data_IF_887238356263
#
_entry.id   IF_887238356263
#
_cell.length_a   1.000
_cell.length_b   1.000
_cell.length_c   1.000
_cell.angle_alpha   90.00
_cell.angle_beta   90.00
_cell.angle_gamma   90.00
#
_symmetry.space_group_name_H-M   'P 1'
#
loop_
_entity.id
_entity.type
_entity.pdbx_description
1 polymer ?
#
# COMPACT_ATOMS: atom_id res chain seq x y z
N UNK A 1 23.41 -11.92 23.80
CA UNK A 1 22.51 -11.71 22.63
C UNK A 1 21.84 -9.75 22.26
N UNK A 2 22.50 -9.86 20.88
CA UNK A 2 21.98 -8.45 20.77
C UNK A 2 20.81 -8.66 20.43
N UNK A 3 19.53 -7.69 20.97
CA UNK A 3 18.07 -7.31 20.15
C UNK A 3 18.33 -6.90 18.95
N UNK A 4 18.08 -7.52 17.78
CA UNK A 4 18.26 -6.72 16.79
C UNK A 4 16.39 -6.00 16.79
N UNK A 5 16.72 -4.36 16.94
CA UNK A 5 15.57 -3.81 16.66
C UNK A 5 14.72 -4.15 15.36
N UNK A 6 13.44 -3.91 15.49
CA UNK A 6 12.63 -4.34 14.10
C UNK A 6 13.16 -4.44 13.00
N UNK A 7 12.92 -5.00 12.24
CA UNK A 7 13.89 -4.84 10.58
C UNK A 7 12.96 -3.78 9.89
N UNK A 8 13.55 -3.28 9.58
CA UNK A 8 13.08 -2.02 8.50
C UNK A 8 12.94 -2.65 7.09
N UNK A 9 11.19 -2.63 6.71
CA UNK A 9 11.14 -2.95 5.48
C UNK A 9 11.03 -2.10 4.49
N UNK A 10 10.41 -0.56 4.77
CA UNK A 10 10.40 0.54 4.01
C UNK A 10 11.42 1.65 5.01
N UNK A 11 12.09 2.03 3.89
CA UNK A 11 12.78 3.15 4.42
C UNK A 11 13.14 4.96 3.24
N UNK A 12 12.11 5.93 4.05
CA UNK A 12 11.96 6.96 3.19
C UNK A 12 13.59 7.81 3.57
N UNK A 13 14.62 8.14 3.15
CA UNK A 13 15.47 9.33 4.11
C UNK A 13 15.54 10.45 3.20
N UNK A 14 15.32 12.04 3.83
CA UNK A 14 15.31 12.90 3.33
C UNK A 14 14.29 12.77 1.52
N UNK A 15 13.37 12.22 1.23
CA UNK A 15 12.88 12.43 0.12
C UNK A 15 11.95 13.20 -0.06
N UNK A 16 12.58 13.81 -1.24
CA UNK A 16 11.57 15.30 -1.60
C UNK A 16 11.32 14.60 -3.30
N UNK A 17 10.18 14.94 -3.41
CA UNK A 17 9.43 15.30 -5.04
C UNK A 17 8.77 16.29 -5.58
N UNK A 18 9.36 16.77 -6.46
CA UNK A 18 8.57 17.79 -7.80
C UNK A 18 8.83 17.51 -9.08
N UNK A 19 7.72 17.77 -9.34
CA UNK A 19 6.44 17.53 -10.86
C UNK A 19 6.85 19.15 -11.08
N UNK A 20 7.34 19.01 -12.51
CA UNK A 20 7.24 20.19 -13.13
C UNK A 20 8.82 20.89 -13.10
N UNK A 21 8.98 22.11 -14.01
CA UNK A 21 10.18 22.49 -14.14
C UNK A 21 10.12 24.47 -14.12
N UNK A 22 10.72 24.77 -13.25
CA UNK A 22 10.85 26.66 -13.19
C UNK A 22 9.11 26.69 -12.41
N UNK A 23 8.86 28.09 -13.23
CA UNK A 23 7.81 28.77 -12.02
C UNK A 23 6.15 27.87 -12.35
N UNK A 24 6.78 26.54 -13.13
CA UNK A 24 5.11 25.22 -12.70
C UNK A 24 5.79 24.34 -11.83
N UNK A 25 6.65 24.30 -11.07
CA UNK A 25 7.05 23.21 -10.49
C UNK A 25 6.59 23.25 -8.97
N UNK A 26 6.01 21.97 -8.92
CA UNK A 26 5.32 21.79 -7.69
C UNK A 26 6.02 20.47 -6.90
N UNK A 27 6.33 21.57 -5.42
CA UNK A 27 6.51 20.43 -4.62
C UNK A 27 5.78 19.38 -3.85
N UNK A 28 5.69 17.97 -4.22
CA UNK A 28 4.90 17.22 -3.45
C UNK A 28 5.07 16.95 -2.43
N UNK A 29 6.37 16.18 -2.09
CA UNK A 29 6.93 16.01 -1.36
C UNK A 29 8.36 16.86 -0.56
N UNK A 30 8.33 17.03 0.75
CA UNK A 30 9.66 18.19 0.96
C UNK A 30 10.42 16.99 2.26
N UNK A 31 11.44 17.02 1.92
CA UNK A 31 12.42 16.03 2.61
C UNK A 31 12.01 15.34 3.77
N UNK A 32 11.32 14.53 3.15
CA UNK A 32 10.31 13.37 4.00
C UNK A 32 11.03 12.54 4.51
N UNK A 33 11.27 12.36 6.20
CA UNK A 33 11.50 10.85 6.88
C UNK A 33 10.68 10.04 7.21
N UNK A 34 10.80 8.57 6.83
CA UNK A 34 9.69 7.90 7.05
C UNK A 34 10.30 6.17 7.11
N UNK A 35 10.21 5.87 8.10
CA UNK A 35 10.18 4.05 8.12
C UNK A 35 8.80 3.32 8.57
N UNK A 36 8.84 2.11 7.72
CA UNK A 36 7.85 1.08 8.70
C UNK A 36 8.71 -0.28 8.60
N UNK A 37 8.79 -0.91 9.72
CA UNK A 37 8.94 -2.15 10.39
C UNK A 37 8.15 -3.21 10.06
N UNK A 38 8.66 -4.60 9.58
CA UNK A 38 8.38 -5.78 9.72
C UNK A 38 7.32 -5.87 10.74
N UNK A 39 5.46 -5.78 10.55
CA UNK A 39 4.91 -6.14 11.14
C UNK A 39 4.32 -5.38 11.88
N UNK A 40 4.59 -4.26 11.22
CA UNK A 40 4.31 -2.55 11.49
C UNK A 40 3.19 -1.96 10.65
N UNK A 41 1.74 -1.24 11.31
CA UNK A 41 1.06 -0.99 10.25
C UNK A 41 0.79 0.55 10.56
N UNK A 42 1.13 1.32 9.51
CA UNK A 42 1.24 2.83 9.83
C UNK A 42 0.65 3.63 8.73
N UNK A 43 -0.54 4.17 9.28
CA UNK A 43 -1.45 5.25 8.55
C UNK A 43 -0.93 6.58 8.27
N UNK A 44 -1.12 7.04 6.92
CA UNK A 44 -0.57 8.23 6.54
C UNK A 44 -2.12 8.99 6.23
N UNK A 45 -2.04 9.95 6.91
CA UNK A 45 -3.07 10.97 7.43
C UNK A 45 -2.84 12.36 6.49
N UNK A 46 -3.63 13.19 5.71
CA UNK A 46 -4.18 14.48 5.44
C UNK A 46 -4.51 15.09 4.30
N UNK A 47 -4.77 16.75 4.06
CA UNK A 47 -6.00 16.84 3.45
C UNK A 47 -5.81 16.52 1.68
N UNK A 48 -6.43 16.63 0.97
CA UNK A 48 -6.68 16.62 -0.14
C UNK A 48 -4.86 17.13 -0.68
N UNK A 49 -4.32 16.64 -1.83
CA UNK A 49 -3.28 17.37 -2.41
C UNK A 49 -1.88 17.56 -1.50
N UNK A 50 -1.91 16.56 -0.48
CA UNK A 50 -0.53 16.98 0.39
C UNK A 50 0.78 16.23 0.40
N UNK A 51 0.23 15.28 -1.17
CA UNK A 51 1.56 14.25 -1.09
C UNK A 51 1.23 13.12 -0.89
N UNK A 52 0.25 12.79 -0.21
CA UNK A 52 -0.03 11.09 0.06
C UNK A 52 0.30 10.02 -1.30
N UNK A 53 -0.31 9.83 -1.86
CA UNK A 53 -0.47 9.58 -3.28
C UNK A 53 1.06 8.96 -3.85
N UNK A 54 1.45 10.23 -3.87
CA UNK A 54 3.26 10.53 -4.21
C UNK A 54 4.33 9.86 -3.54
N UNK A 55 4.29 9.95 -2.01
CA UNK A 55 4.89 9.05 -0.85
C UNK A 55 4.13 7.56 -1.19
N UNK A 56 2.64 7.26 -1.56
CA UNK A 56 3.08 5.98 -1.75
C UNK A 56 4.04 5.44 -3.39
N UNK A 57 3.45 6.21 -4.18
CA UNK A 57 3.86 5.73 -5.51
C UNK A 57 5.89 5.94 -5.44
N UNK A 58 6.35 6.42 -4.74
CA UNK A 58 7.87 6.44 -4.59
C UNK A 58 8.24 5.18 -3.04
N UNK A 59 7.15 5.13 -2.29
CA UNK A 59 7.37 3.86 -1.29
C UNK A 59 7.42 2.42 -2.56
N UNK A 60 6.74 2.91 -3.06
CA UNK A 60 6.43 1.22 -4.16
C UNK A 60 7.53 1.22 -5.27
N UNK A 61 8.00 2.53 -5.69
CA UNK A 61 8.99 2.40 -6.77
C UNK A 61 8.30 2.56 -8.10
N UNK A 62 6.83 3.07 -7.99
CA UNK A 62 6.15 3.56 -9.54
C UNK A 62 6.83 4.63 -9.74
N UNK A 63 7.66 5.26 -8.89
CA UNK A 63 8.34 6.91 -9.31
C UNK A 63 9.74 7.16 -8.21
N UNK A 64 10.39 8.20 -8.77
CA UNK A 64 11.69 8.19 -8.33
C UNK A 64 11.65 9.43 -7.87
N UNK A 65 12.32 9.38 -6.53
CA UNK A 65 12.69 11.04 -5.65
C UNK A 65 13.43 11.99 -6.66
N UNK A 66 13.55 13.15 -6.47
CA UNK A 66 13.87 14.11 -7.57
C UNK A 66 15.37 14.30 -6.51
N UNK A 67 14.93 14.33 -4.94
CA UNK A 67 16.57 14.00 -4.04
C UNK A 67 15.79 13.22 -3.05
N UNK A 68 17.19 12.31 -1.96
CA UNK A 68 16.85 11.57 -1.13
C UNK A 68 16.97 10.04 -1.36
N UNK A 69 16.77 9.20 -0.74
CA UNK A 69 16.36 7.70 -1.13
C UNK A 69 15.10 6.65 -0.74
N UNK A 70 15.14 5.84 -1.36
CA UNK A 70 13.89 5.11 -0.67
C UNK A 70 14.69 3.82 -0.84
N UNK A 71 14.09 2.91 -0.61
CA UNK A 71 15.15 2.03 0.30
C UNK A 71 13.77 0.49 0.70
N UNK A 72 13.97 -0.36 -0.08
CA UNK A 72 12.86 -1.45 0.71
C UNK A 72 13.57 -2.55 0.56
N UNK A 73 13.82 -3.58 2.10
CA UNK A 73 14.28 -4.36 2.78
C UNK A 73 15.51 -4.16 2.53
N UNK A 74 16.20 -2.82 2.90
CA UNK A 74 17.82 -2.18 2.62
C UNK A 74 18.27 -2.13 1.08
N UNK A 75 17.61 -2.51 -0.04
CA UNK A 75 17.58 -2.38 -1.06
C UNK A 75 17.29 -0.94 -1.68
N UNK A 76 18.36 -0.13 -2.15
CA UNK A 76 17.98 1.72 -2.63
C UNK A 76 17.24 1.35 -3.96
N UNK A 77 16.26 1.64 -4.29
CA UNK A 77 15.57 1.60 -5.14
C UNK A 77 16.26 2.52 -6.46
N UNK A 78 16.59 3.76 -6.37
CA UNK A 78 16.98 4.94 -7.44
C UNK A 78 18.25 4.42 -7.79
N UNK A 79 19.16 3.39 -7.42
CA UNK A 79 19.72 2.51 -8.47
C UNK A 79 19.47 1.34 -9.15
N UNK A 80 18.13 0.98 -9.10
CA UNK A 80 17.53 -0.15 -10.00
C UNK A 80 17.37 0.36 -11.09
N UNK A 81 17.64 -0.59 -11.96
CA UNK A 81 16.84 -0.13 -13.47
C UNK A 81 15.55 -0.84 -13.54
N UNK A 82 14.66 -0.24 -14.72
CA UNK A 82 13.31 -0.79 -14.75
C UNK A 82 12.73 -2.16 -14.60
N UNK A 83 13.74 -3.20 -14.89
CA UNK A 83 13.97 -4.57 -15.06
C UNK A 83 13.63 -5.12 -13.62
N UNK A 84 14.86 -4.35 -12.84
CA UNK A 84 15.29 -4.69 -11.74
C UNK A 84 13.68 -4.29 -10.18
N UNK A 85 13.45 -2.87 -10.42
CA UNK A 85 12.23 -2.71 -10.14
C UNK A 85 10.78 -3.34 -10.17
N UNK A 86 10.58 -3.72 -11.35
CA UNK A 86 9.54 -4.56 -11.66
C UNK A 86 9.35 -6.35 -10.88
N UNK A 87 10.76 -6.27 -10.67
CA UNK A 87 11.09 -7.63 -10.11
C UNK A 87 10.58 -7.63 -8.53
N UNK A 88 11.40 -6.42 -8.23
CA UNK A 88 11.26 -5.94 -6.67
C UNK A 88 9.30 -6.29 -6.53
N UNK A 89 8.82 -5.09 -7.56
CA UNK A 89 7.65 -4.78 -7.12
C UNK A 89 6.89 -6.40 -6.45
N UNK A 90 7.07 -7.26 -8.00
CA UNK A 90 6.39 -8.14 -8.03
C UNK A 90 6.49 -9.26 -6.73
N UNK A 91 7.89 -9.07 -6.02
CA UNK A 91 8.19 -10.19 -4.91
C UNK A 91 8.00 -9.73 -3.53
N UNK A 92 8.35 -8.54 -3.41
CA UNK A 92 8.15 -7.59 -2.19
C UNK A 92 6.56 -6.59 -1.90
N UNK A 93 6.38 -6.25 -2.82
CA UNK A 93 5.40 -4.90 -2.70
C UNK A 93 4.23 -5.64 -3.34
N UNK A 94 2.92 -5.59 -2.32
CA UNK A 94 1.51 -5.57 -2.48
C UNK A 94 1.14 -4.14 -2.86
N UNK A 95 0.49 -3.26 -3.61
CA UNK A 95 -0.42 -2.09 -4.25
C UNK A 95 -1.37 -2.34 -4.22
N UNK A 96 -2.49 -1.69 -3.55
CA UNK A 96 -3.81 -1.56 -3.65
C UNK A 96 -3.84 -0.02 -4.32
N UNK A 97 -4.52 0.44 -5.37
CA UNK A 97 -4.43 1.67 -6.26
C UNK A 97 -6.23 1.96 -5.78
N UNK A 98 -6.40 2.99 -5.90
CA UNK A 98 -7.44 4.06 -5.79
C UNK A 98 -8.58 3.50 -7.23
N UNK A 99 -7.80 3.39 -7.79
CA UNK A 99 -8.84 3.22 -9.48
C UNK A 99 -8.73 1.85 -9.80
N UNK A 100 -8.11 0.53 -8.82
CA UNK A 100 -7.95 -0.70 -8.89
C UNK A 100 -7.20 -0.91 -9.76
N UNK A 101 -6.94 -0.84 -10.97
CA UNK A 101 -5.49 -1.10 -11.85
C UNK A 101 -5.61 -2.69 -12.29
N UNK A 102 -7.29 -3.08 -12.27
CA UNK A 102 -7.13 -3.90 -12.68
C UNK A 102 -6.97 -4.43 -14.58
N UNK A 103 -6.34 -5.49 -14.67
CA UNK A 103 -6.92 -6.33 -16.10
C UNK A 103 -8.27 -6.47 -16.74
N UNK A 104 -8.60 -5.42 -17.55
CA UNK A 104 -9.96 -5.97 -17.87
C UNK A 104 -10.62 -7.28 -18.82
N UNK A 105 -9.40 -7.69 -19.20
CA UNK A 105 -9.43 -9.20 -20.11
C UNK A 105 -9.10 -9.97 -19.46
N UNK A 106 -8.67 -10.02 -17.85
CA UNK A 106 -8.58 -11.15 -17.56
C UNK A 106 -9.35 -11.37 -16.18
N UNK A 107 -9.99 -12.60 -15.75
CA UNK A 107 -10.58 -12.87 -14.81
C UNK A 107 -10.15 -12.14 -13.17
N UNK A 108 -10.41 -12.66 -12.59
CA UNK A 108 -10.67 -12.22 -10.86
C UNK A 108 -9.45 -13.36 -10.47
N UNK A 109 -9.72 -14.04 -10.54
CA UNK A 109 -8.52 -15.25 -10.56
C UNK A 109 -7.02 -15.07 -11.06
N UNK A 110 -7.30 -15.01 -12.27
CA UNK A 110 -6.13 -14.25 -13.38
C UNK A 110 -5.32 -12.86 -12.74
N UNK A 111 -6.37 -11.88 -12.20
CA UNK A 111 -5.92 -11.12 -12.04
C UNK A 111 -5.30 -10.85 -10.53
N UNK A 112 -5.60 -11.78 -9.98
CA UNK A 112 -4.61 -12.01 -8.54
C UNK A 112 -3.76 -12.69 -8.77
N UNK A 113 -3.51 -14.30 -9.72
CA UNK A 113 -2.41 -14.93 -10.00
C UNK A 113 -1.17 -13.98 -10.81
N UNK A 114 -1.39 -13.20 -11.54
CA UNK A 114 -0.72 -12.05 -12.35
C UNK A 114 0.83 -11.94 -12.05
N UNK A 115 0.71 -11.32 -10.76
CA UNK A 115 2.40 -10.87 -10.47
C UNK A 115 3.11 -12.00 -10.06
N UNK A 116 2.39 -13.67 -9.56
CA UNK A 116 3.22 -14.46 -9.34
C UNK A 116 3.76 -15.26 -10.92
N UNK A 117 2.46 -15.36 -11.33
CA UNK A 117 3.06 -16.05 -12.36
C UNK A 117 4.02 -15.04 -12.98
N UNK A 118 4.37 -14.05 -13.32
CA UNK A 118 5.17 -13.02 -13.55
C UNK A 118 6.38 -12.83 -13.58
N UNK A 119 6.55 -13.59 -12.13
CA UNK A 119 7.83 -13.71 -11.59
C UNK A 119 8.08 -14.98 -11.23
N UNK A 120 7.37 -16.13 -12.10
CA UNK A 120 7.77 -17.60 -12.54
C UNK A 120 7.57 -18.62 -11.92
N UNK A 121 5.72 -18.24 -11.27
CA UNK A 121 5.38 -19.12 -10.17
C UNK A 121 4.85 -20.09 -11.47
N UNK A 122 4.62 -21.37 -11.31
CA UNK A 122 3.80 -22.44 -12.21
C UNK A 122 2.24 -22.16 -12.17
N UNK A 123 1.57 -21.41 -12.87
CA UNK A 123 0.06 -21.18 -13.25
C UNK A 123 -0.42 -22.37 -12.27
N UNK A 124 -0.72 -22.88 -12.27
CA UNK A 124 -1.17 -24.42 -11.03
C UNK A 124 -1.36 -23.62 -9.94
N UNK A 125 0.14 -23.13 -9.38
CA UNK A 125 0.44 -22.63 -7.91
C UNK A 125 0.10 -21.79 -7.97
N UNK A 126 0.31 -20.28 -8.74
CA UNK A 126 -0.44 -18.98 -8.71
C UNK A 126 -1.65 -19.25 -8.56
N UNK A 127 -2.31 -19.65 -9.49
CA UNK A 127 -3.61 -19.64 -9.52
C UNK A 127 -4.42 -20.46 -8.11
N UNK A 128 -4.13 -21.57 -7.32
CA UNK A 128 -4.48 -21.85 -6.14
C UNK A 128 -3.71 -20.62 -4.97
N UNK A 129 -3.09 -20.14 -4.87
CA UNK A 129 -2.27 -18.83 -4.39
C UNK A 129 -3.81 -18.23 -4.67
N UNK A 130 -4.23 -17.99 -5.57
CA UNK A 130 -5.06 -16.80 -6.08
C UNK A 130 -6.61 -17.15 -5.21
N UNK A 131 -7.13 -18.31 -5.73
CA UNK A 131 -8.22 -18.52 -4.76
C UNK A 131 -8.12 -18.48 -3.43
N UNK A 132 -6.84 -18.66 -2.49
CA UNK A 132 -7.06 -18.61 -1.08
C UNK A 132 -6.85 -17.03 -0.77
N UNK A 133 -6.54 -15.90 -1.68
CA UNK A 133 -6.41 -14.70 -1.74
C UNK A 133 -7.73 -13.65 -1.75
N UNK A 134 -8.27 -14.77 -2.88
CA UNK A 134 -9.93 -13.99 -2.87
C UNK A 134 -10.67 -14.78 -1.66
N UNK A 135 -10.50 -16.05 -0.85
CA UNK A 135 -11.25 -16.79 -0.01
C UNK A 135 -10.68 -14.77 1.14
N UNK A 136 -9.96 -14.85 1.20
CA UNK A 136 -9.31 -13.76 2.61
C UNK A 136 -10.18 -12.46 2.37
N UNK A 137 -10.50 -12.12 1.36
CA UNK A 137 -11.24 -10.84 0.76
C UNK A 137 -12.85 -11.27 0.90
N UNK A 138 -13.16 -12.82 0.87
CA UNK A 138 -14.57 -12.84 0.82
C UNK A 138 -15.34 -12.89 -0.15
N UNK A 139 -14.62 -12.83 -1.48
CA UNK A 139 -14.82 -13.20 -2.77
C UNK A 139 -14.56 -14.59 -3.53
N UNK A 140 -14.80 -16.22 -3.13
CA UNK A 140 -13.78 -17.14 -4.01
C UNK A 140 -14.94 -17.37 -5.17
N UNK A 141 -16.17 -17.65 -4.93
CA UNK A 141 -17.07 -17.21 -5.92
C UNK A 141 -17.00 -16.87 -7.08
N UNK A 142 -16.64 -15.41 -7.40
CA UNK A 142 -16.49 -14.71 -7.97
C UNK A 142 -14.99 -14.83 -9.32
N UNK A 143 -13.67 -16.07 -8.76
CA UNK A 143 -12.68 -16.56 -9.59
C UNK A 143 -12.95 -16.48 -10.53
N UNK A 144 -13.59 -16.93 -11.85
CA UNK A 144 -14.38 -16.81 -12.88
C UNK A 144 -14.62 -15.64 -13.59
N UNK A 145 -15.04 -15.08 -12.44
CA UNK A 145 -15.69 -13.88 -13.36
C UNK A 145 -14.90 -12.35 -13.90
N UNK A 146 -15.35 -11.69 -15.02
CA UNK A 146 -14.66 -11.11 -15.57
C UNK A 146 -14.78 -9.34 -14.91
N UNK A 147 -13.74 -8.26 -15.23
CA UNK A 147 -14.26 -7.14 -14.60
C UNK A 147 -15.37 -6.83 -14.39
N UNK A 148 -15.94 -6.47 -16.11
CA UNK A 148 -17.23 -5.63 -16.29
C UNK A 148 -18.16 -6.74 -16.16
N UNK A 149 -18.37 -7.65 -15.20
CA UNK A 149 -19.07 -8.56 -14.18
C UNK A 149 -19.56 -8.25 -13.23
N UNK A 150 -18.47 -7.30 -12.48
CA UNK A 150 -18.30 -6.95 -11.00
C UNK A 150 -18.68 -5.70 -10.83
N UNK A 151 -19.66 -5.42 -9.77
CA UNK A 151 -19.37 -4.03 -8.86
C UNK A 151 -18.33 -3.95 -8.74
N UNK A 152 -17.80 -2.16 -8.45
CA UNK A 152 -16.64 -1.82 -7.95
C UNK A 152 -16.49 -2.01 -6.84
N UNK A 153 -16.88 -2.96 -5.74
CA UNK A 153 -17.02 -3.25 -4.40
C UNK A 153 -16.11 -4.21 -4.50
N UNK A 154 -16.68 -5.29 -5.52
CA UNK A 154 -15.91 -6.42 -5.94
C UNK A 154 -14.85 -6.46 -6.34
N UNK A 155 -14.51 -5.66 -7.25
CA UNK A 155 -13.09 -5.47 -8.04
C UNK A 155 -12.15 -4.69 -6.69
N UNK A 156 -12.62 -3.95 -6.02
CA UNK A 156 -11.97 -3.30 -5.15
C UNK A 156 -11.04 -4.74 -4.29
N UNK A 157 -12.21 -5.30 -4.17
CA UNK A 157 -11.63 -6.92 -3.62
C UNK A 157 -10.78 -7.76 -4.23
N UNK A 158 -10.73 -7.53 -5.36
CA UNK A 158 -9.84 -8.25 -6.22
C UNK A 158 -8.69 -7.76 -5.93
N UNK A 159 -8.78 -6.32 -5.90
CA UNK A 159 -7.19 -5.75 -5.88
C UNK A 159 -6.61 -5.69 -4.90
N UNK A 160 -7.04 -5.69 -3.60
CA UNK A 160 -6.78 -6.24 -2.35
C UNK A 160 -6.16 -7.82 -2.35
N UNK A 161 -6.45 -9.00 -3.09
CA UNK A 161 -6.24 -9.80 -2.88
C UNK A 161 -5.04 -10.09 -4.01
N UNK A 162 -4.88 -9.42 -4.85
CA UNK A 162 -3.91 -9.09 -5.89
C UNK A 162 -2.65 -8.81 -5.17
N UNK A 163 -2.86 -7.70 -4.22
CA UNK A 163 -1.80 -6.76 -3.43
C UNK A 163 -1.39 -7.94 -2.36
N UNK A 164 -1.87 -9.07 -1.70
CA UNK A 164 -1.88 -9.96 -0.75
C UNK A 164 -1.17 -10.84 -0.88
N UNK A 165 -1.88 -11.15 -1.84
CA UNK A 165 -0.84 -12.69 -2.85
C UNK A 165 0.29 -13.17 -2.80
N UNK A 166 0.97 -14.03 -2.28
CA UNK A 166 2.20 -14.53 -2.04
C UNK A 166 3.00 -14.05 -0.53
N UNK A 167 3.96 -14.06 -0.77
CA UNK A 167 4.76 -13.49 0.47
C UNK A 167 5.12 -12.09 0.69
N UNK A 168 4.11 -10.69 0.31
CA UNK A 168 4.26 -9.57 0.47
C UNK A 168 4.62 -9.16 1.40
N UNK A 169 6.44 -8.87 1.73
CA UNK A 169 6.69 -8.02 2.30
C UNK A 169 6.07 -6.30 3.25
N UNK A 170 5.82 -5.85 2.01
CA UNK A 170 5.43 -4.33 1.81
C UNK A 170 3.94 -4.44 1.50
N UNK A 171 2.81 -3.78 2.27
CA UNK A 171 1.82 -3.74 1.25
C UNK A 171 1.34 -2.15 1.59
N UNK A 172 1.20 -1.27 0.24
CA UNK A 172 0.93 -0.28 0.10
C UNK A 172 -0.84 -0.23 -0.01
N UNK A 173 -1.20 0.68 0.29
CA UNK A 173 -2.63 0.80 -0.08
C UNK A 173 -3.32 2.06 0.07
N UNK A 174 -4.06 2.90 -1.24
CA UNK A 174 -4.31 3.93 -1.53
C UNK A 174 -5.91 3.73 -1.60
N UNK A 175 -6.55 4.41 -0.38
CA UNK A 175 -7.74 4.80 0.48
C UNK A 175 -8.30 3.29 -0.15
N UNK A 176 -8.26 1.95 0.26
CA UNK A 176 -8.42 0.79 -0.10
C UNK A 176 -10.01 0.25 0.15
N UNK A 177 -11.16 1.23 0.85
CA UNK A 177 -12.13 1.47 0.91
C UNK A 177 -13.07 2.12 0.65
N UNK A 178 -12.62 3.04 -0.33
CA UNK A 178 -13.17 4.21 -0.68
C UNK A 178 -15.07 3.91 -1.19
N UNK A 179 -14.68 2.32 -2.08
CA UNK A 179 -15.58 1.89 -3.12
C UNK A 179 -16.30 0.88 -2.03
N UNK A 180 -16.16 1.00 -0.82
CA UNK A 180 -17.09 0.18 -0.60
C UNK A 180 -18.16 0.62 0.55
N UNK A 181 -18.78 -0.61 0.99
CA UNK A 181 -19.80 -0.31 2.19
C UNK A 181 -19.25 -0.33 3.54
N UNK A 182 -19.47 0.02 4.33
CA UNK A 182 -18.91 -0.09 6.10
C UNK A 182 -18.43 -1.51 6.35
N UNK A 183 -19.55 -2.47 6.35
CA UNK A 183 -18.96 -3.87 6.86
C UNK A 183 -17.95 -4.41 6.10
N UNK A 184 -17.77 -4.26 4.83
CA UNK A 184 -16.87 -4.71 3.50
C UNK A 184 -15.30 -4.19 3.96
N UNK A 185 -15.79 -2.80 4.17
CA UNK A 185 -14.38 -1.90 4.36
C UNK A 185 -13.93 -2.39 5.69
N UNK A 186 -14.55 -3.02 6.94
CA UNK A 186 -14.20 -3.81 7.68
C UNK A 186 -13.03 -4.29 7.90
N UNK A 187 -14.09 -5.52 6.91
CA UNK A 187 -13.37 -6.53 6.68
C UNK A 187 -11.84 -6.66 5.93
N UNK A 188 -11.69 -5.54 5.38
CA UNK A 188 -10.57 -5.21 4.50
C UNK A 188 -9.59 -4.89 5.18
N UNK A 189 -10.12 -4.05 6.63
CA UNK A 189 -9.11 -3.77 7.30
C UNK A 189 -8.56 -4.95 7.92
N UNK A 190 -9.51 -5.67 8.46
CA UNK A 190 -8.91 -6.98 9.36
C UNK A 190 -8.04 -7.77 8.41
N UNK A 191 -8.43 -7.54 7.13
CA UNK A 191 -7.45 -8.23 6.57
C UNK A 191 -5.88 -7.81 6.41
N UNK A 192 -6.01 -6.64 6.33
CA UNK A 192 -4.27 -5.74 6.05
C UNK A 192 -3.96 -5.92 7.45
N UNK A 193 -4.83 -5.95 8.27
CA UNK A 193 -3.74 -5.97 10.05
C UNK A 193 -3.56 -7.54 10.21
N UNK A 194 -4.43 -8.29 9.88
CA UNK A 194 -3.68 -10.09 10.00
C UNK A 194 -2.05 -10.22 8.90
N UNK A 195 -2.02 -8.96 7.95
CA UNK A 195 -1.36 -9.25 7.39
C UNK A 195 0.00 -8.60 8.41
N UNK A 196 -0.15 -7.59 8.56
CA UNK A 196 0.73 -6.82 9.08
C UNK A 196 1.08 -7.53 10.73
N UNK A 197 0.36 -8.39 11.20
CA UNK A 197 0.16 -9.55 12.46
C UNK A 197 0.98 -10.78 12.31
N UNK A 198 1.32 -10.75 10.70
CA UNK A 198 1.98 -11.90 9.97
C UNK A 198 3.14 -11.78 9.91
N UNK A 199 3.49 -10.22 9.98
CA UNK A 199 4.92 -9.60 9.37
C UNK A 199 5.35 -9.21 8.68
N UNK A 200 4.29 -8.81 7.42
CA UNK A 200 4.21 -7.56 6.83
C UNK A 200 4.22 -5.98 7.30
N UNK A 201 5.39 -5.45 6.23
CA UNK A 201 4.79 -4.18 6.54
C UNK A 201 3.84 -3.43 6.32
N UNK A 202 2.80 -2.85 6.33
CA UNK A 202 1.29 -2.10 5.91
C UNK A 202 1.98 -0.61 5.73
N UNK A 203 1.12 0.19 5.31
CA UNK A 203 1.44 1.48 5.16
C UNK A 203 0.14 1.58 4.15
N UNK A 204 -0.72 2.17 4.97
CA UNK A 204 -2.24 2.51 4.36
C UNK A 204 -2.46 4.17 4.17
N UNK A 205 -2.77 4.87 3.23
CA UNK A 205 -3.50 6.12 3.02
C UNK A 205 -4.59 6.42 3.39
N UNK A 206 -5.18 7.40 3.80
CA UNK A 206 -6.84 7.40 4.32
C UNK A 206 -7.01 8.75 4.40
N UNK A 207 -8.31 9.06 4.23
CA UNK A 207 -8.59 10.57 5.13
C UNK A 207 -9.74 10.03 5.98
N UNK A 208 -10.07 8.44 6.37
CA UNK A 208 -10.84 8.09 7.60
C UNK A 208 -10.41 8.06 8.50
N UNK A 209 -10.57 8.64 9.80
CA UNK A 209 -9.71 8.16 11.08
C UNK A 209 -10.75 6.96 11.69
N UNK A 210 -11.86 6.54 11.61
CA UNK A 210 -11.79 4.91 11.79
C UNK A 210 -11.07 3.90 11.11
N UNK A 211 -10.32 4.49 10.09
CA UNK A 211 -9.58 3.36 9.18
C UNK A 211 -8.07 3.16 9.73
N UNK A 212 -7.69 4.66 10.19
CA UNK A 212 -6.14 4.84 10.52
C UNK A 212 -6.02 4.43 11.81
N UNK A 213 -7.27 4.04 13.02
CA UNK A 213 -7.35 3.70 14.07
C UNK A 213 -6.51 2.05 14.07
N UNK A 214 -6.98 1.49 12.97
CA UNK A 214 -6.15 0.22 12.92
C UNK A 214 -5.01 -0.08 12.70
N UNK A 215 -3.98 1.02 12.69
CA UNK A 215 -2.68 1.57 12.73
C UNK A 215 -2.16 1.39 14.00
N UNK A 216 -0.91 1.03 14.27
CA UNK A 216 0.25 1.55 14.75
C UNK A 216 0.36 2.19 15.63
N UNK A 217 0.81 2.86 14.13
CA UNK A 217 0.83 4.41 14.22
C UNK A 217 0.43 5.40 12.96
N UNK A 218 0.22 6.48 13.38
CA UNK A 218 -0.76 7.58 12.40
C UNK A 218 0.61 8.94 12.13
N UNK A 219 0.59 8.78 10.68
CA UNK A 219 1.62 9.94 10.59
C UNK A 219 0.85 10.84 9.21
N UNK A 220 0.91 11.84 10.40
CA UNK A 220 0.30 13.44 9.66
C UNK A 220 0.92 14.10 8.22
N UNK A 221 0.87 14.10 7.17
CA UNK A 221 1.43 14.70 5.96
C UNK A 221 0.35 16.18 5.65
N UNK A 222 0.76 17.31 5.42
CA UNK A 222 0.97 18.49 5.21
C UNK A 222 1.78 19.33 4.30
N UNK A 223 1.15 19.41 3.29
CA UNK A 223 1.88 20.57 1.77
C UNK A 223 3.45 19.69 1.95
N UNK A 224 3.62 18.29 1.55
CA UNK A 224 4.77 17.53 1.53
C UNK A 224 5.80 17.29 2.40
N UNK A 225 5.06 17.79 3.75
CA UNK A 225 5.86 17.46 5.01
C UNK A 225 5.35 16.35 5.81
N UNK A 226 6.10 15.74 6.69
CA UNK A 226 5.60 15.01 7.79
C UNK A 226 5.28 16.43 8.93
N UNK A 227 4.20 16.44 9.65
CA UNK A 227 3.87 17.30 10.80
C UNK A 227 4.16 16.73 11.56
N UNK A 228 3.47 15.50 11.89
CA UNK A 228 3.39 14.69 13.35
C UNK A 228 3.33 13.57 12.98
N UNK A 229 3.50 12.78 14.46
CA UNK A 229 3.07 11.04 14.33
C UNK A 229 2.82 11.01 15.75
N UNK A 230 1.71 9.82 15.32
CA UNK A 230 1.32 9.84 16.71
C UNK A 230 1.56 8.22 17.00
N UNK A 231 1.79 7.87 17.90
CA UNK A 231 1.36 6.14 18.27
C UNK A 231 -0.29 5.52 18.09
N UNK A 232 -0.74 4.20 18.21
CA UNK A 232 -1.90 4.51 17.78
C UNK A 232 -2.97 4.72 19.34
N UNK A 233 -4.56 6.07 18.17
CA UNK A 233 -4.98 6.34 19.34
C UNK A 233 -5.83 5.07 18.79
N UNK A 234 -6.64 4.61 19.83
CA UNK A 234 -7.70 4.03 19.15
C UNK A 234 -9.03 4.47 19.17
N UNK A 235 -8.92 5.98 19.55
CA UNK A 235 -10.38 6.91 19.29
C UNK A 235 -10.04 7.57 18.45
N UNK A 236 -11.48 6.93 16.87
CA UNK A 236 -10.98 8.19 16.25
C UNK A 236 -11.55 9.66 16.31
N UNK A 237 -11.89 9.88 17.27
CA UNK A 237 -11.99 11.54 17.54
C UNK A 237 -10.95 12.36 17.67
N UNK A 238 -9.96 11.73 18.71
CA UNK A 238 -8.76 12.18 18.72
C UNK A 238 -7.89 12.49 18.00
N UNK A 239 -7.60 11.43 16.66
CA UNK A 239 -7.52 11.36 15.23
C UNK A 239 -7.68 12.54 14.47
N UNK A 240 -9.06 13.03 14.32
CA UNK A 240 -9.46 13.98 13.95
C UNK A 240 -9.29 14.86 14.14
N UNK A 241 -8.99 15.73 15.36
CA UNK A 241 -8.80 17.23 16.21
C UNK A 241 -6.61 17.21 15.72
N UNK A 242 -5.85 16.34 15.56
CA UNK A 242 -4.97 16.20 15.59
C UNK A 242 -4.80 16.60 13.72
N UNK A 243 -5.26 16.04 12.84
CA UNK A 243 -5.44 16.10 11.49
C UNK A 243 -5.90 17.61 10.97
N UNK A 244 -6.48 18.24 11.98
CA UNK A 244 -6.94 19.52 11.55
C UNK A 244 -8.00 20.00 10.72
N UNK A 245 -9.21 19.07 10.80
CA UNK A 245 -10.11 19.59 10.01
C UNK A 245 -11.12 19.59 11.60
#
# INVERSE_FOLDING_TARGET
MSVRGPQQVLELAKVSRTFGEGATAVAALREVDLSVSAGEFVAVMGPSGSGKSSLLALAGGLDRPTSGGVFVESTPLGGLGLNELARLRRRAVGYVFQDFNLVPTLTASENVALPLELDGTAAKKAQRQALDALRQVGIPELADRYMDQMSGGQQQRVAIARAIVGDRRLILADEPTGALDSTTGQGVMEVLRGRADAGAAVMLVTHEARHAAWADRVVFLRDGRIVDQAAAMHDPAMLLAQAGY
#
